data_IF_449585523959
#
_entry.id   IF_449585523959
#
_cell.length_a   1.000
_cell.length_b   1.000
_cell.length_c   1.000
_cell.angle_alpha   90.00
_cell.angle_beta   90.00
_cell.angle_gamma   90.00
#
_symmetry.space_group_name_H-M   'P 1'
#
loop_
_entity.id
_entity.type
_entity.pdbx_description
1 polymer ?
#
# COMPACT_ATOMS: atom_id res chain seq x y z
N UNK A 1 -4.35 12.49 -1.85
CA UNK A 1 -3.73 14.33 -2.75
C UNK A 1 -3.11 15.05 -1.85
N UNK A 2 -2.63 14.78 -0.58
CA UNK A 2 -2.10 15.84 0.15
C UNK A 2 -0.36 15.33 0.19
N UNK A 3 -0.22 13.89 -0.16
CA UNK A 3 1.37 13.71 -0.11
C UNK A 3 1.72 13.84 -1.82
N UNK A 4 1.59 14.29 -2.63
CA UNK A 4 1.71 13.94 -3.94
C UNK A 4 1.77 15.93 -4.22
N UNK A 5 0.81 16.93 -3.81
CA UNK A 5 1.23 17.63 -3.71
C UNK A 5 2.95 18.70 -2.72
N UNK A 6 2.42 17.70 -1.59
CA UNK A 6 3.89 18.31 -0.50
C UNK A 6 5.06 17.58 -1.73
N UNK A 7 5.03 16.62 -2.21
CA UNK A 7 5.67 15.95 -2.80
C UNK A 7 6.42 16.60 -4.27
N UNK A 8 5.48 17.19 -4.89
CA UNK A 8 5.61 18.41 -6.48
C UNK A 8 5.97 19.87 -5.91
N UNK A 9 5.79 20.67 -4.72
CA UNK A 9 6.05 21.79 -3.99
C UNK A 9 7.40 21.55 -3.58
N UNK A 10 7.67 20.41 -3.01
CA UNK A 10 9.25 20.80 -2.79
C UNK A 10 10.20 20.27 -3.95
N UNK A 11 9.79 19.41 -4.86
CA UNK A 11 10.57 18.98 -5.91
C UNK A 11 10.75 20.19 -7.22
N UNK A 12 9.27 21.21 -6.95
CA UNK A 12 9.22 22.18 -7.96
C UNK A 12 10.41 23.49 -7.23
N UNK A 13 10.58 23.17 -6.12
CA UNK A 13 11.56 24.36 -5.24
C UNK A 13 12.77 24.02 -5.20
N UNK A 14 13.40 22.64 -5.62
CA UNK A 14 14.79 22.08 -5.51
C UNK A 14 15.85 22.59 -6.98
N UNK A 15 17.07 23.33 -6.34
CA UNK A 15 17.80 23.64 -7.06
C UNK A 15 18.83 23.19 -7.69
N UNK A 16 18.76 23.32 -8.98
CA UNK A 16 19.45 21.78 -9.39
C UNK A 16 20.22 22.89 -10.66
N UNK A 17 21.62 22.62 -10.63
CA UNK A 17 22.46 23.56 -10.91
C UNK A 17 23.32 23.09 -11.99
N UNK A 18 23.51 21.60 -12.26
CA UNK A 18 23.70 20.72 -13.59
C UNK A 18 23.06 20.84 -14.77
N UNK A 19 23.53 21.51 -16.28
CA UNK A 19 23.03 21.32 -17.44
C UNK A 19 22.34 20.58 -17.78
N UNK A 20 23.16 19.17 -17.54
CA UNK A 20 22.69 17.80 -18.23
C UNK A 20 20.91 17.90 -17.35
N UNK A 21 21.17 17.97 -15.97
CA UNK A 21 19.81 17.38 -15.31
C UNK A 21 18.70 18.41 -15.52
N UNK A 22 19.20 19.59 -16.24
CA UNK A 22 17.99 20.94 -16.05
C UNK A 22 16.94 20.68 -17.27
N UNK A 23 18.14 20.00 -18.83
CA UNK A 23 17.66 19.59 -19.65
C UNK A 23 16.76 18.59 -19.95
N UNK A 24 17.51 17.09 -18.95
CA UNK A 24 17.08 16.26 -18.57
C UNK A 24 15.34 16.14 -17.80
N UNK A 25 15.27 16.78 -16.80
CA UNK A 25 13.80 17.73 -16.45
C UNK A 25 13.32 18.17 -17.49
N UNK A 26 13.55 19.25 -17.61
CA UNK A 26 12.38 20.19 -19.17
C UNK A 26 12.29 18.97 -20.04
N UNK A 27 12.88 18.10 -20.50
CA UNK A 27 12.69 16.98 -21.70
C UNK A 27 11.21 16.09 -21.38
N UNK A 28 11.69 16.04 -20.04
CA UNK A 28 10.75 14.94 -19.49
C UNK A 28 9.72 15.84 -18.93
N UNK A 29 9.41 16.40 -18.39
CA UNK A 29 8.53 17.96 -18.01
C UNK A 29 6.93 17.69 -19.51
N UNK A 30 8.26 18.25 -20.87
CA UNK A 30 7.40 18.56 -22.07
C UNK A 30 6.25 17.28 -22.68
N UNK A 31 7.64 15.93 -22.43
CA UNK A 31 6.65 14.61 -22.68
C UNK A 31 5.76 14.55 -21.95
N UNK A 32 5.64 14.26 -20.90
CA UNK A 32 4.84 14.01 -20.31
C UNK A 32 3.72 15.05 -19.50
N UNK A 33 3.72 16.47 -19.71
CA UNK A 33 2.48 16.97 -19.07
C UNK A 33 1.81 17.65 -20.61
N UNK A 34 2.45 17.48 -21.89
CA UNK A 34 1.44 17.85 -22.85
C UNK A 34 2.40 17.14 -24.13
N UNK A 35 2.46 17.85 -25.28
CA UNK A 35 2.31 17.58 -26.53
C UNK A 35 3.16 18.62 -27.59
N UNK A 36 3.49 18.00 -29.00
CA UNK A 36 3.94 18.64 -30.24
C UNK A 36 2.06 18.66 -30.44
N UNK A 37 2.21 20.40 -30.99
CA UNK A 37 0.99 20.66 -31.64
C UNK A 37 1.54 21.15 -33.14
N UNK A 38 1.01 21.02 -34.04
CA UNK A 38 1.23 21.94 -35.42
C UNK A 38 0.14 22.41 -35.71
N UNK A 39 0.74 23.56 -35.49
CA UNK A 39 -0.25 24.86 -35.79
C UNK A 39 0.47 25.67 -36.76
N UNK A 40 -0.50 25.78 -38.21
CA UNK A 40 0.39 26.47 -39.19
C UNK A 40 1.49 26.03 -39.93
N UNK A 41 1.78 24.70 -39.83
CA UNK A 41 3.25 24.27 -40.10
C UNK A 41 4.19 24.38 -39.57
N UNK A 42 3.74 25.06 -38.32
CA UNK A 42 4.89 25.41 -37.29
C UNK A 42 4.73 24.47 -35.40
N UNK A 43 5.86 23.79 -35.12
CA UNK A 43 5.36 23.02 -33.92
C UNK A 43 5.47 23.83 -32.69
N UNK A 44 4.02 24.26 -32.42
CA UNK A 44 3.62 24.78 -31.01
C UNK A 44 4.03 23.19 -29.86
N UNK A 45 5.18 23.64 -28.64
CA UNK A 45 5.18 22.98 -28.01
C UNK A 45 3.86 23.62 -26.38
N UNK A 46 3.51 22.43 -25.73
CA UNK A 46 2.58 22.77 -24.67
C UNK A 46 2.46 21.86 -23.81
N UNK A 47 2.39 22.18 -22.39
CA UNK A 47 2.64 21.71 -21.23
C UNK A 47 1.54 21.89 -20.22
N UNK A 48 0.73 21.00 -19.93
CA UNK A 48 -0.39 21.41 -18.60
C UNK A 48 0.22 20.63 -17.34
N UNK A 49 0.36 21.44 -16.80
CA UNK A 49 1.13 21.30 -15.09
C UNK A 49 -0.27 21.70 -14.03
N UNK A 50 -0.44 20.28 -13.25
CA UNK A 50 -1.12 21.17 -11.96
C UNK A 50 -0.68 22.45 -10.76
N UNK A 51 0.44 22.30 -10.56
CA UNK A 51 0.86 23.70 -9.81
C UNK A 51 1.85 24.65 -10.17
N UNK A 52 1.52 25.95 -10.12
CA UNK A 52 1.94 27.11 -10.20
C UNK A 52 3.51 27.25 -10.16
N UNK A 53 4.24 26.51 -9.29
CA UNK A 53 5.01 26.13 -9.10
C UNK A 53 6.09 25.85 -9.81
N UNK A 54 5.68 24.32 -10.21
CA UNK A 54 6.42 23.41 -11.31
C UNK A 54 5.99 24.44 -12.72
N UNK A 55 4.90 24.89 -13.21
CA UNK A 55 4.81 25.51 -14.31
C UNK A 55 6.02 26.60 -14.08
N UNK A 56 6.06 27.58 -13.07
CA UNK A 56 7.02 29.10 -13.22
C UNK A 56 8.73 28.30 -13.07
N UNK A 57 8.70 26.88 -13.27
CA UNK A 57 10.24 26.01 -12.95
C UNK A 57 10.25 25.99 -14.35
N UNK A 58 9.45 24.69 -15.25
CA UNK A 58 9.48 25.10 -16.64
C UNK A 58 9.96 26.45 -17.28
N UNK A 59 9.19 27.21 -17.11
CA UNK A 59 9.60 28.54 -17.95
C UNK A 59 10.58 28.50 -17.84
N UNK A 60 11.10 28.92 -16.51
CA UNK A 60 12.53 29.09 -16.10
C UNK A 60 13.78 29.04 -16.88
N UNK A 61 13.33 27.35 -16.42
CA UNK A 61 14.26 26.45 -17.52
C UNK A 61 14.35 26.29 -18.66
N UNK A 62 13.11 26.90 -19.64
CA UNK A 62 12.87 26.90 -21.27
C UNK A 62 13.67 28.12 -21.33
N UNK A 63 13.56 29.48 -20.66
CA UNK A 63 14.58 30.39 -20.77
C UNK A 63 15.71 30.43 -20.53
N UNK A 64 16.52 29.94 -19.64
CA UNK A 64 17.75 29.90 -18.93
C UNK A 64 18.55 29.16 -19.64
N UNK A 65 18.00 27.53 -20.01
CA UNK A 65 18.55 26.51 -20.44
C UNK A 65 18.55 26.77 -22.16
N UNK A 66 17.91 27.12 -22.93
CA UNK A 66 17.85 26.60 -23.75
C UNK A 66 17.24 28.63 -24.53
N UNK A 67 17.01 29.34 -23.82
CA UNK A 67 17.15 31.01 -24.24
C UNK A 67 15.58 31.29 -25.29
N UNK A 68 14.52 30.25 -24.71
CA UNK A 68 13.19 30.63 -25.79
C UNK A 68 12.28 31.06 -24.15
N UNK A 69 11.19 32.14 -24.96
CA UNK A 69 10.19 32.55 -24.18
C UNK A 69 8.91 31.59 -24.45
N UNK A 70 8.50 31.96 -23.08
CA UNK A 70 6.87 30.98 -23.50
C UNK A 70 6.37 31.61 -22.41
N UNK A 71 4.98 31.69 -22.74
CA UNK A 71 3.15 32.35 -22.59
C UNK A 71 3.18 31.06 -20.84
N UNK A 72 2.44 31.69 -19.96
CA UNK A 72 1.73 30.77 -18.87
C UNK A 72 0.12 31.01 -19.22
N UNK A 73 -0.46 30.53 -19.52
CA UNK A 73 -2.07 30.70 -19.24
C UNK A 73 -2.60 30.30 -18.00
N UNK A 74 -3.18 30.30 -17.62
CA UNK A 74 -4.02 29.77 -16.31
C UNK A 74 -5.36 29.10 -16.26
N UNK A 75 -5.63 28.17 -16.35
CA UNK A 75 -6.96 27.77 -16.52
C UNK A 75 -7.95 27.43 -14.69
N UNK A 76 -8.80 28.05 -14.70
CA UNK A 76 -9.21 27.89 -13.44
C UNK A 76 -10.19 26.15 -13.14
N UNK A 77 -10.44 26.21 -12.18
CA UNK A 77 -11.57 25.15 -12.05
C UNK A 77 -12.85 25.31 -12.92
N UNK A 78 -13.06 24.71 -13.41
CA UNK A 78 -14.94 24.80 -13.88
C UNK A 78 -15.44 23.57 -14.75
N UNK A 79 -16.72 23.07 -15.02
CA UNK A 79 -16.97 22.36 -15.51
C UNK A 79 -16.78 20.76 -14.95
N UNK A 80 -16.25 20.06 -16.00
CA UNK A 80 -15.91 18.78 -15.38
C UNK A 80 -14.54 18.66 -15.43
N UNK A 81 -13.47 19.97 -14.74
CA UNK A 81 -12.18 19.85 -14.28
C UNK A 81 -12.08 19.90 -12.72
N UNK A 82 -11.67 19.72 -12.51
CA UNK A 82 -11.23 19.56 -10.75
C UNK A 82 -10.19 19.90 -10.65
N UNK A 83 -9.81 21.56 -10.59
CA UNK A 83 -8.45 22.02 -10.08
C UNK A 83 -8.20 22.61 -11.04
N UNK A 84 -7.45 24.12 -10.78
CA UNK A 84 -6.63 24.73 -11.53
C UNK A 84 -5.40 24.07 -12.54
N UNK A 85 -5.32 24.80 -13.82
CA UNK A 85 -4.32 24.06 -14.56
C UNK A 85 -3.36 25.25 -15.27
N UNK A 86 -1.99 25.23 -15.19
CA UNK A 86 -1.30 25.86 -15.78
C UNK A 86 -0.81 26.04 -17.17
N UNK A 87 -1.01 26.23 -18.25
CA UNK A 87 -0.37 25.36 -19.56
C UNK A 87 0.93 26.88 -19.99
N UNK A 88 1.95 26.45 -19.70
CA UNK A 88 3.27 26.74 -20.50
C UNK A 88 3.54 26.27 -21.93
N UNK A 89 2.98 27.74 -22.41
CA UNK A 89 3.07 27.42 -24.08
C UNK A 89 4.73 28.00 -25.16
N UNK A 90 5.37 27.59 -25.66
CA UNK A 90 6.24 27.81 -26.58
C UNK A 90 5.35 28.00 -28.12
N UNK A 91 4.94 29.07 -27.91
CA UNK A 91 4.80 29.16 -29.61
C UNK A 91 5.84 29.81 -30.82
N UNK A 92 6.38 30.79 -31.07
CA UNK A 92 7.61 31.40 -31.62
C UNK A 92 8.62 30.34 -31.99
N UNK A 93 9.29 29.83 -31.08
CA UNK A 93 10.47 28.97 -30.96
C UNK A 93 10.01 27.38 -31.19
N UNK A 94 9.05 27.07 -31.30
CA UNK A 94 8.62 25.68 -30.95
C UNK A 94 8.91 24.69 -31.90
N UNK A 95 9.50 25.02 -33.04
CA UNK A 95 10.25 24.27 -33.76
C UNK A 95 11.46 23.64 -33.10
N UNK A 96 12.47 25.08 -33.09
CA UNK A 96 13.97 24.84 -32.24
C UNK A 96 13.65 23.61 -31.02
N UNK A 97 12.63 25.02 -30.37
CA UNK A 97 12.75 24.31 -29.00
C UNK A 97 12.55 22.36 -28.72
N UNK A 98 11.71 22.09 -29.81
CA UNK A 98 11.40 20.42 -30.02
C UNK A 98 12.62 20.10 -30.61
N UNK A 99 13.53 20.44 -31.25
CA UNK A 99 14.76 19.79 -32.11
C UNK A 99 15.74 19.44 -30.66
N UNK A 100 16.08 20.66 -29.44
CA UNK A 100 16.66 21.29 -28.71
C UNK A 100 16.53 20.11 -27.75
N UNK A 101 15.42 20.24 -27.33
CA UNK A 101 14.74 19.11 -26.31
C UNK A 101 14.86 17.56 -26.61
N UNK A 102 15.04 16.99 -27.87
CA UNK A 102 14.84 15.88 -28.60
C UNK A 102 13.53 15.28 -28.29
N UNK A 103 12.39 16.19 -28.71
CA UNK A 103 11.19 15.25 -28.25
C UNK A 103 10.54 15.74 -30.01
N UNK A 104 11.68 15.73 -30.72
CA UNK A 104 12.09 15.63 -32.42
C UNK A 104 13.21 15.23 -32.83
N UNK A 105 13.44 14.33 -33.42
CA UNK A 105 14.55 13.70 -34.12
C UNK A 105 15.49 14.75 -35.28
N UNK A 106 16.25 14.21 -35.22
CA UNK A 106 17.20 14.92 -36.94
C UNK A 106 16.45 14.99 -37.88
N UNK A 107 15.25 14.41 -38.36
CA UNK A 107 14.71 14.16 -39.37
C UNK A 107 13.82 14.94 -39.15
N UNK A 108 13.11 15.42 -37.90
CA UNK A 108 11.87 16.09 -37.67
C UNK A 108 10.64 15.28 -37.27
N UNK A 109 11.04 13.80 -36.50
CA UNK A 109 9.61 13.30 -36.52
C UNK A 109 9.78 12.91 -35.05
N UNK A 110 8.45 12.79 -34.39
CA UNK A 110 7.92 12.78 -32.67
C UNK A 110 8.91 12.03 -32.53
N UNK A 111 9.29 12.30 -31.49
CA UNK A 111 10.00 10.75 -30.30
C UNK A 111 9.03 10.71 -29.57
N UNK A 112 8.33 9.68 -29.72
CA UNK A 112 7.82 8.76 -28.62
C UNK A 112 7.72 8.61 -27.06
N UNK A 113 9.12 8.04 -26.60
CA UNK A 113 9.80 7.96 -25.64
C UNK A 113 10.49 9.07 -25.17
N UNK A 114 11.01 8.65 -23.87
CA UNK A 114 12.46 10.21 -24.18
C UNK A 114 13.87 10.19 -24.79
N UNK A 115 13.69 11.55 -24.55
CA UNK A 115 14.68 11.63 -25.77
C UNK A 115 16.34 10.60 -25.89
N UNK A 116 16.80 10.46 -26.49
CA UNK A 116 17.88 8.93 -27.30
C UNK A 116 18.91 9.20 -25.30
N UNK A 117 18.99 10.84 -25.78
CA UNK A 117 20.36 11.82 -25.12
C UNK A 117 19.86 11.41 -23.30
N UNK A 118 18.47 11.47 -23.16
CA UNK A 118 18.06 10.93 -21.41
C UNK A 118 18.15 9.96 -21.44
N UNK A 119 17.90 9.13 -22.21
CA UNK A 119 17.81 7.42 -21.81
C UNK A 119 19.18 6.78 -21.84
N UNK A 120 20.55 7.23 -22.61
CA UNK A 120 21.28 7.07 -22.11
C UNK A 120 22.61 8.05 -21.95
N UNK A 121 22.23 8.97 -21.20
CA UNK A 121 22.68 9.91 -20.33
C UNK A 121 23.31 9.08 -18.82
N UNK A 122 23.90 10.32 -18.40
CA UNK A 122 24.24 9.57 -17.06
C UNK A 122 23.33 9.78 -15.88
N UNK A 123 23.29 8.75 -14.72
CA UNK A 123 22.54 8.68 -13.59
C UNK A 123 21.86 9.64 -12.95
N UNK A 124 22.30 11.34 -12.98
CA UNK A 124 21.83 12.24 -12.57
C UNK A 124 20.32 13.10 -13.61
N UNK A 125 21.06 11.81 -15.20
CA UNK A 125 19.51 12.61 -15.76
C UNK A 125 18.76 11.61 -15.91
N UNK A 126 18.87 10.39 -15.28
CA UNK A 126 17.66 9.18 -15.17
C UNK A 126 16.88 10.16 -13.44
N UNK A 127 17.91 9.89 -13.08
CA UNK A 127 16.81 11.02 -11.66
C UNK A 127 16.01 12.34 -12.33
N UNK A 128 16.24 12.93 -13.02
CA UNK A 128 15.46 14.02 -13.19
C UNK A 128 15.40 13.68 -14.48
N UNK A 129 15.03 12.97 -15.45
CA UNK A 129 14.00 12.84 -16.00
C UNK A 129 12.55 12.04 -15.32
N UNK A 130 13.02 11.22 -14.25
CA UNK A 130 12.09 11.10 -13.41
C UNK A 130 11.07 11.94 -12.67
N UNK A 131 12.14 12.90 -12.02
CA UNK A 131 11.49 14.09 -11.33
C UNK A 131 10.88 15.29 -12.02
N UNK A 132 10.81 15.17 -13.45
CA UNK A 132 10.18 16.19 -14.29
C UNK A 132 8.91 15.35 -14.91
N UNK A 133 8.72 13.78 -14.80
CA UNK A 133 7.65 13.03 -15.19
C UNK A 133 6.98 13.03 -14.09
N UNK A 134 7.34 13.43 -12.85
CA UNK A 134 6.86 13.38 -11.29
C UNK A 134 6.22 14.68 -11.37
N UNK A 135 6.64 15.65 -11.80
CA UNK A 135 6.30 17.16 -11.51
C UNK A 135 5.11 16.94 -12.62
N UNK A 136 5.07 17.14 -13.78
CA UNK A 136 3.89 16.72 -14.56
C UNK A 136 3.16 15.73 -14.48
N UNK A 137 2.54 14.58 -14.17
CA UNK A 137 1.80 13.27 -13.83
C UNK A 137 1.91 12.57 -13.10
N UNK A 138 2.72 12.72 -11.81
CA UNK A 138 3.06 12.37 -11.13
C UNK A 138 1.94 11.78 -9.61
N UNK A 139 2.05 10.87 -8.93
CA UNK A 139 0.93 10.84 -7.85
C UNK A 139 1.85 9.93 -6.81
N UNK A 140 1.38 10.52 -6.20
CA UNK A 140 1.66 9.20 -4.23
C UNK A 140 0.90 9.12 -3.60
N UNK A 141 0.27 7.76 -3.52
CA UNK A 141 -0.62 7.43 -2.84
C UNK A 141 -0.52 7.73 -0.83
N UNK A 142 -0.79 8.04 0.00
CA UNK A 142 -0.51 7.43 1.31
C UNK A 142 -0.62 6.51 1.78
N UNK A 143 0.69 6.15 2.33
CA UNK A 143 1.08 4.41 2.93
C UNK A 143 -0.49 4.05 3.75
N UNK A 144 -0.51 2.56 2.87
CA UNK A 144 -1.54 1.73 3.56
C UNK A 144 -1.62 0.34 2.74
N UNK A 145 -2.48 -0.29 2.46
CA UNK A 145 -2.89 -1.53 1.95
C UNK A 145 -2.26 -1.31 0.34
N UNK A 146 -2.57 -0.36 -0.58
CA UNK A 146 -2.20 0.03 -2.00
C UNK A 146 -1.47 1.52 -2.03
N UNK A 147 -0.34 1.70 -0.92
CA UNK A 147 0.70 2.59 -1.55
C UNK A 147 1.04 2.89 -3.25
N UNK A 148 1.26 3.37 -3.91
CA UNK A 148 1.86 3.39 -4.90
C UNK A 148 2.48 4.82 -5.35
N UNK A 149 3.59 4.86 -6.10
CA UNK A 149 4.21 6.51 -6.77
C UNK A 149 3.90 5.89 -7.94
N UNK A 150 3.03 6.48 -9.11
CA UNK A 150 2.40 6.45 -9.93
C UNK A 150 3.27 7.42 -10.95
N UNK A 151 3.40 7.45 -12.11
CA UNK A 151 3.69 8.31 -13.53
C UNK A 151 2.36 8.33 -14.60
N UNK A 152 1.37 8.79 -14.78
CA UNK A 152 0.76 8.51 -15.91
C UNK A 152 1.69 9.27 -16.92
N UNK A 153 1.63 7.97 -18.18
CA UNK A 153 2.44 8.48 -19.31
C UNK A 153 1.54 8.43 -20.79
N UNK A 154 2.00 9.04 -21.53
CA UNK A 154 1.35 9.98 -23.04
C UNK A 154 1.39 8.26 -24.16
N UNK A 155 1.99 7.18 -23.56
CA UNK A 155 2.03 5.79 -24.35
C UNK A 155 2.90 5.26 -23.76
N UNK A 156 3.35 4.15 -24.18
CA UNK A 156 3.78 2.74 -24.08
C UNK A 156 5.15 3.12 -23.85
N UNK A 157 5.45 3.93 -25.34
CA UNK A 157 6.96 4.14 -25.33
C UNK A 157 7.70 5.33 -24.19
N UNK A 158 6.74 5.77 -23.67
CA UNK A 158 7.56 7.05 -22.89
C UNK A 158 7.37 6.44 -21.50
N UNK A 159 6.35 5.05 -20.95
CA UNK A 159 6.28 4.00 -19.66
C UNK A 159 7.55 3.50 -19.88
N UNK A 160 7.95 2.60 -20.70
CA UNK A 160 9.35 1.86 -20.89
C UNK A 160 10.23 2.85 -20.43
N UNK A 161 10.73 3.58 -21.70
CA UNK A 161 11.96 4.83 -21.32
C UNK A 161 11.75 4.86 -19.84
N UNK A 162 10.86 5.05 -19.16
CA UNK A 162 10.56 5.50 -17.52
C UNK A 162 10.94 4.00 -17.00
N UNK A 163 10.43 3.32 -16.99
CA UNK A 163 10.82 2.00 -16.78
C UNK A 163 12.56 1.76 -16.80
N UNK A 164 12.87 2.11 -17.49
CA UNK A 164 14.57 1.95 -18.20
C UNK A 164 15.11 2.96 -16.98
N UNK A 165 14.86 3.91 -16.43
CA UNK A 165 15.48 4.72 -16.46
C UNK A 165 15.29 4.47 -14.58
N UNK A 166 14.15 3.90 -14.48
CA UNK A 166 14.28 3.30 -12.83
C UNK A 166 15.45 2.31 -12.42
N UNK A 167 15.20 1.39 -13.33
CA UNK A 167 15.97 0.00 -13.61
C UNK A 167 18.27 0.75 -13.44
N UNK A 168 18.32 1.93 -14.15
CA UNK A 168 19.48 2.28 -14.05
C UNK A 168 19.55 2.69 -12.40
N UNK A 169 18.40 3.46 -11.67
CA UNK A 169 18.81 3.83 -10.65
C UNK A 169 18.83 2.66 -9.52
N UNK A 170 18.32 1.55 -10.04
CA UNK A 170 18.36 0.33 -8.89
C UNK A 170 17.22 0.13 -8.76
N UNK A 171 15.94 0.61 -8.97
CA UNK A 171 14.86 0.77 -8.36
C UNK A 171 13.35 -0.34 -9.47
N UNK A 172 12.68 -1.10 -8.81
CA UNK A 172 12.26 -1.92 -9.66
C UNK A 172 10.64 -1.06 -9.91
N UNK A 173 10.43 -0.41 -10.94
CA UNK A 173 9.04 0.21 -11.63
C UNK A 173 8.79 -1.00 -12.27
N UNK A 174 7.31 -0.88 -13.20
CA UNK A 174 6.20 -1.25 -14.01
C UNK A 174 5.59 -0.88 -14.39
N UNK A 175 5.94 -1.07 -16.09
CA UNK A 175 4.50 -0.61 -16.95
C UNK A 175 3.16 -1.00 -16.28
N UNK A 176 2.02 -0.51 -16.79
CA UNK A 176 0.62 -0.97 -16.64
C UNK A 176 -0.13 -0.47 -17.42
N UNK A 177 -1.00 -0.99 -18.09
CA UNK A 177 -2.52 0.00 -18.63
C UNK A 177 -3.27 -0.39 -18.08
N UNK A 178 -3.60 0.95 -17.64
CA UNK A 178 -5.20 0.95 -16.96
C UNK A 178 -6.30 1.91 -17.75
N UNK A 179 -7.53 0.86 -18.00
CA UNK A 179 -8.71 1.83 -18.68
C UNK A 179 -7.84 2.82 -20.01
N UNK A 180 -7.64 2.08 -20.50
CA UNK A 180 -6.26 2.90 -21.67
C UNK A 180 -5.40 3.81 -21.62
N UNK A 181 -5.06 3.79 -20.27
CA UNK A 181 -3.94 4.84 -19.86
C UNK A 181 -2.55 4.47 -19.11
N UNK A 182 -1.57 4.38 -19.93
CA UNK A 182 -0.56 4.06 -19.52
C UNK A 182 0.15 4.54 -18.52
N UNK A 183 0.67 3.87 -17.77
CA UNK A 183 1.03 4.18 -16.45
C UNK A 183 2.16 3.47 -16.03
N UNK A 184 3.62 3.84 -14.88
CA UNK A 184 4.44 3.71 -14.57
C UNK A 184 4.14 3.59 -12.69
N UNK A 185 4.21 2.29 -12.44
CA UNK A 185 4.06 2.07 -11.18
C UNK A 185 4.77 1.59 -10.04
N UNK A 186 5.20 2.28 -8.76
CA UNK A 186 6.03 1.48 -7.67
C UNK A 186 4.91 1.27 -6.93
N UNK A 187 5.09 0.00 -6.10
CA UNK A 187 4.00 0.00 -4.97
C UNK A 187 5.01 -0.58 -3.64
N UNK A 188 6.29 -1.08 -3.92
CA UNK A 188 7.20 -1.43 -2.90
C UNK A 188 7.63 -0.27 -1.81
N UNK A 189 7.56 -0.32 0.01
CA UNK A 189 7.48 1.19 0.46
C UNK A 189 8.76 1.37 0.22
N UNK A 190 9.53 0.25 0.41
CA UNK A 190 11.33 0.82 0.32
C UNK A 190 11.89 1.58 -0.80
N UNK A 191 11.06 0.81 -2.02
CA UNK A 191 11.45 1.13 -3.48
C UNK A 191 10.99 2.66 -4.27
N UNK A 192 9.93 3.20 -2.93
CA UNK A 192 9.19 4.41 -3.21
C UNK A 192 9.79 5.29 -2.18
N UNK A 193 10.50 5.15 -0.98
CA UNK A 193 11.70 6.12 -0.65
C UNK A 193 12.98 6.09 -1.23
N UNK A 194 13.54 5.20 -1.83
CA UNK A 194 14.60 5.41 -2.60
C UNK A 194 14.35 6.19 -3.65
N UNK A 195 12.98 5.92 -4.37
CA UNK A 195 12.97 6.83 -5.49
C UNK A 195 12.60 8.44 -5.28
N UNK A 196 11.85 8.95 -4.43
CA UNK A 196 11.74 10.18 -3.93
C UNK A 196 12.87 10.45 -3.26
N UNK A 197 14.06 10.11 -2.46
CA UNK A 197 15.34 10.53 -2.52
C UNK A 197 15.94 10.97 -3.28
N UNK A 198 15.86 9.81 -4.91
CA UNK A 198 16.77 9.78 -5.88
C UNK A 198 16.31 11.68 -6.63
N UNK A 199 14.98 11.50 -6.51
CA UNK A 199 14.32 12.66 -7.24
C UNK A 199 14.92 14.14 -6.18
N UNK A 200 14.80 13.79 -4.16
CA UNK A 200 15.43 15.16 -4.09
C UNK A 200 14.58 15.33 -2.86
N UNK A 201 13.21 14.10 -3.01
CA UNK A 201 11.85 14.93 -2.10
C UNK A 201 12.42 14.50 -0.48
N UNK A 202 13.50 15.02 -0.12
CA UNK A 202 13.88 14.65 1.54
C UNK A 202 12.96 14.70 2.54
N UNK A 203 12.12 15.82 2.82
CA UNK A 203 11.24 16.24 3.69
C UNK A 203 9.98 15.51 3.74
N UNK A 204 9.79 15.07 2.36
CA UNK A 204 8.56 14.48 1.72
C UNK A 204 8.65 12.67 2.21
N UNK A 205 9.90 12.24 1.72
CA UNK A 205 10.46 10.52 2.18
C UNK A 205 10.26 10.90 3.67
N UNK A 206 10.50 11.93 4.47
CA UNK A 206 10.65 11.44 6.60
C UNK A 206 9.01 11.68 6.47
N UNK A 207 8.31 12.69 5.95
CA UNK A 207 6.72 12.30 6.27
C UNK A 207 6.20 11.32 6.10
N UNK A 208 6.65 10.58 4.48
CA UNK A 208 5.80 9.53 4.26
C UNK A 208 6.35 8.27 4.83
N UNK A 209 7.39 8.32 5.29
CA UNK A 209 8.16 7.30 6.05
C UNK A 209 7.45 7.28 8.14
N UNK A 210 7.25 8.25 8.13
CA UNK A 210 6.83 8.45 9.50
C UNK A 210 5.07 8.19 9.42
N UNK A 211 4.33 8.53 8.71
CA UNK A 211 3.38 7.93 8.24
C UNK A 211 2.78 6.31 7.63
N UNK A 212 3.91 5.91 7.04
CA UNK A 212 3.98 4.52 7.19
C UNK A 212 4.42 3.70 8.34
N UNK A 213 5.05 4.18 9.06
CA UNK A 213 5.98 3.65 10.44
C UNK A 213 4.71 3.46 11.15
N UNK A 214 3.77 4.26 11.68
CA UNK A 214 2.60 4.62 12.34
C UNK A 214 1.42 3.74 11.84
N UNK A 215 1.18 3.43 10.70
CA UNK A 215 0.27 2.96 10.11
C UNK A 215 0.40 0.97 10.71
N UNK A 216 1.64 0.81 10.26
CA UNK A 216 2.28 -0.59 10.35
C UNK A 216 2.21 -0.90 11.74
N UNK A 217 3.00 -0.06 12.64
CA UNK A 217 2.70 -0.07 14.32
C UNK A 217 0.61 -0.37 14.41
N UNK A 218 0.04 0.38 14.07
CA UNK A 218 -1.64 0.45 14.29
C UNK A 218 -1.93 -1.04 14.00
N UNK A 219 -1.44 -1.40 12.35
CA UNK A 219 -1.85 -2.68 12.20
C UNK A 219 -1.91 -3.76 12.66
N UNK A 220 -0.09 -3.86 13.42
CA UNK A 220 0.11 -5.06 14.40
C UNK A 220 -0.74 -4.51 15.76
N UNK A 221 -1.23 -3.79 16.50
CA UNK A 221 -1.88 -3.66 17.35
C UNK A 221 -3.16 -4.32 16.86
N UNK A 222 -4.06 -3.69 16.32
CA UNK A 222 -5.13 -4.68 15.35
C UNK A 222 -5.51 -5.94 15.46
N UNK A 223 -3.83 -6.89 15.01
CA UNK A 223 -3.55 -8.02 14.35
C UNK A 223 -3.67 -8.80 16.00
N UNK A 224 -3.03 -8.05 16.87
CA UNK A 224 -2.96 -8.72 18.26
C UNK A 224 -4.09 -8.83 18.97
N UNK A 225 -4.99 -7.50 19.11
CA UNK A 225 -6.07 -7.18 19.48
C UNK A 225 -7.41 -8.81 19.14
N UNK A 226 -7.36 -8.45 17.74
CA UNK A 226 -8.09 -9.79 17.14
C UNK A 226 -7.74 -11.26 17.18
N UNK A 227 -6.56 -11.18 17.26
CA UNK A 227 -5.86 -12.95 17.84
C UNK A 227 -6.20 -12.98 19.16
N UNK A 228 -6.07 -12.10 20.34
CA UNK A 228 -6.46 -12.36 21.37
C UNK A 228 -7.88 -12.30 21.74
N UNK A 229 -8.75 -11.52 21.24
CA UNK A 229 -10.47 -12.12 21.57
C UNK A 229 -10.96 -12.99 20.18
N UNK A 230 -10.52 -13.63 19.09
CA UNK A 230 -10.33 -14.64 18.78
C UNK A 230 -9.99 -16.27 19.16
N UNK A 231 -9.12 -16.07 19.95
CA UNK A 231 -8.68 -16.95 21.51
C UNK A 231 -9.36 -17.11 22.56
N UNK A 232 -9.67 -15.80 22.95
CA UNK A 232 -10.57 -16.06 23.89
C UNK A 232 -11.87 -16.19 23.92
N UNK A 233 -12.28 -15.83 22.70
CA UNK A 233 -13.78 -16.56 22.24
C UNK A 233 -13.77 -18.06 22.32
N UNK A 234 -12.79 -18.50 21.27
CA UNK A 234 -12.52 -20.07 21.35
C UNK A 234 -12.57 -20.67 22.35
N UNK A 235 -11.91 -19.98 23.31
CA UNK A 235 -11.23 -21.31 24.81
C UNK A 235 -12.78 -20.87 25.52
N UNK A 236 -13.76 -19.79 25.70
CA UNK A 236 -14.86 -19.68 26.04
C UNK A 236 -15.81 -20.70 25.80
N UNK A 237 -16.11 -20.62 23.96
CA UNK A 237 -16.52 -22.19 23.55
C UNK A 237 -16.25 -23.62 24.05
N UNK A 238 -15.23 -23.68 24.17
CA UNK A 238 -14.46 -24.83 24.77
C UNK A 238 -14.93 -25.24 25.89
N UNK A 239 -15.12 -24.40 26.61
CA UNK A 239 -15.08 -24.57 28.21
C UNK A 239 -16.52 -24.37 28.47
N UNK A 240 -17.68 -23.87 27.37
CA UNK A 240 -19.07 -24.15 27.48
C UNK A 240 -19.51 -25.52 26.81
N UNK A 241 -18.72 -25.64 26.22
CA UNK A 241 -19.17 -27.31 25.50
C UNK A 241 -18.64 -28.25 26.35
N UNK A 242 -17.34 -28.54 27.24
CA UNK A 242 -16.99 -28.83 28.26
C UNK A 242 -18.02 -29.40 29.20
N UNK A 243 -18.36 -27.96 30.04
CA UNK A 243 -19.49 -27.88 31.15
C UNK A 243 -20.51 -28.66 30.23
N UNK A 244 -21.46 -28.51 29.67
CA UNK A 244 -22.79 -29.38 29.06
C UNK A 244 -22.03 -30.57 28.45
N UNK A 245 -20.89 -31.17 28.32
CA UNK A 245 -20.56 -32.38 28.11
C UNK A 245 -20.23 -33.59 29.35
N UNK A 246 -19.84 -32.49 30.11
CA UNK A 246 -19.38 -33.03 31.71
C UNK A 246 -20.49 -33.26 32.54
N UNK A 247 -21.79 -32.23 32.31
CA UNK A 247 -23.47 -32.38 32.86
C UNK A 247 -23.63 -33.60 32.47
N UNK A 248 -23.74 -34.06 30.81
CA UNK A 248 -24.18 -35.20 30.64
C UNK A 248 -23.79 -36.29 31.13
N UNK A 249 -22.37 -36.47 31.02
CA UNK A 249 -21.20 -37.64 31.56
C UNK A 249 -21.90 -37.92 33.02
N UNK A 250 -22.12 -37.11 34.01
CA UNK A 250 -22.55 -36.98 35.42
C UNK A 250 -23.72 -38.05 35.31
N UNK A 251 -24.89 -37.27 34.30
CA UNK A 251 -26.12 -38.17 34.30
C UNK A 251 -25.92 -39.59 33.78
N UNK A 252 -25.20 -40.17 32.45
CA UNK A 252 -25.08 -41.03 32.53
C UNK A 252 -24.39 -41.84 33.22
N UNK A 253 -23.65 -41.78 34.19
CA UNK A 253 -22.79 -42.74 34.72
C UNK A 253 -23.41 -42.37 36.51
N UNK A 254 -23.95 -41.39 36.96
CA UNK A 254 -25.10 -41.61 37.99
C UNK A 254 -23.75 -41.78 38.86
N UNK A 255 -24.07 -42.85 39.78
CA UNK A 255 -23.31 -43.35 41.26
C UNK A 255 -21.82 -43.81 40.91
N UNK A 256 -22.05 -44.21 39.57
CA UNK A 256 -20.59 -45.44 39.45
C UNK A 256 -19.19 -44.38 39.37
N UNK A 257 -19.00 -43.06 39.05
CA UNK A 257 -18.14 -42.18 38.71
C UNK A 257 -17.37 -42.30 40.15
N UNK A 258 -15.63 -42.58 39.94
CA UNK A 258 -14.65 -42.73 40.43
C UNK A 258 -14.74 -41.13 41.26
N UNK A 259 -14.41 -40.88 42.19
CA UNK A 259 -14.93 -39.85 43.31
C UNK A 259 -13.54 -38.84 42.91
N UNK A 260 -12.85 -39.00 42.49
CA UNK A 260 -11.60 -38.36 42.03
C UNK A 260 -11.92 -37.59 40.15
N UNK A 261 -12.54 -38.19 39.76
CA UNK A 261 -13.51 -37.92 38.17
C UNK A 261 -14.41 -36.97 38.47
N UNK A 262 -15.50 -37.20 39.66
CA UNK A 262 -16.23 -36.63 39.91
C UNK A 262 -16.24 -35.40 40.51
N UNK A 263 -15.01 -35.33 41.11
CA UNK A 263 -14.42 -33.34 41.80
C UNK A 263 -13.88 -32.89 40.69
N UNK A 264 -13.53 -33.39 40.20
CA UNK A 264 -12.83 -32.71 38.16
C UNK A 264 -14.53 -32.44 37.84
N UNK A 265 -15.63 -33.08 37.26
CA UNK A 265 -16.50 -32.75 36.77
C UNK A 265 -17.06 -31.74 37.37
N UNK A 266 -17.65 -31.76 38.77
CA UNK A 266 -17.89 -30.56 39.93
C UNK A 266 -17.33 -29.72 39.42
N UNK A 267 -16.20 -29.09 39.86
CA UNK A 267 -15.05 -27.84 39.30
C UNK A 267 -15.33 -27.53 37.85
N UNK A 268 -15.89 -28.05 36.92
CA UNK A 268 -15.59 -27.89 35.57
C UNK A 268 -17.25 -27.08 35.77
N UNK A 269 -18.48 -27.43 36.40
CA UNK A 269 -19.63 -27.25 35.94
C UNK A 269 -20.05 -26.49 37.04
N UNK A 270 -18.80 -25.66 38.27
CA UNK A 270 -19.45 -25.05 38.82
C UNK A 270 -18.74 -23.41 38.31
N UNK A 271 -17.52 -23.69 37.75
CA UNK A 271 -16.35 -22.96 37.41
C UNK A 271 -16.99 -22.92 35.63
N UNK A 272 -17.73 -22.55 34.92
CA UNK A 272 -17.92 -22.86 33.65
C UNK A 272 -17.11 -22.24 32.95
N UNK A 273 -16.99 -20.98 33.08
CA UNK A 273 -15.84 -20.11 32.32
C UNK A 273 -14.24 -20.09 32.74
N UNK A 274 -14.10 -20.88 33.55
CA UNK A 274 -12.53 -21.17 34.06
C UNK A 274 -11.53 -21.73 32.76
N UNK A 275 -10.52 -21.52 32.69
CA UNK A 275 -9.54 -22.16 32.45
C UNK A 275 -9.28 -23.37 32.94
N UNK A 276 -8.32 -24.23 32.07
CA UNK A 276 -8.23 -25.48 32.82
C UNK A 276 -7.05 -25.46 33.82
N UNK A 277 -6.56 -23.91 33.78
CA UNK A 277 -5.36 -23.96 34.65
C UNK A 277 -5.88 -23.68 35.95
N UNK A 278 -6.83 -22.69 35.65
CA UNK A 278 -7.37 -21.91 37.19
C UNK A 278 -8.49 -22.82 37.51
N UNK A 279 -9.10 -24.12 37.14
CA UNK A 279 -9.58 -25.22 37.08
C UNK A 279 -8.73 -26.18 38.40
N UNK A 280 -7.37 -26.36 37.61
CA UNK A 280 -6.61 -26.97 38.31
C UNK A 280 -5.96 -26.33 39.70
N UNK A 281 -5.87 -24.78 39.63
CA UNK A 281 -5.89 -24.00 41.16
C UNK A 281 -6.64 -24.48 42.11
N UNK A 282 -7.86 -24.33 41.59
CA UNK A 282 -9.36 -24.50 42.62
C UNK A 282 -9.39 -25.76 43.01
N UNK A 283 -9.15 -26.68 42.44
CA UNK A 283 -8.89 -28.16 43.02
C UNK A 283 -8.07 -28.54 44.72
N UNK A 284 -8.55 -29.67 45.36
CA UNK A 284 -7.78 -29.84 46.31
C UNK A 284 -7.31 -31.29 46.92
N UNK A 285 -6.17 -31.61 46.95
CA UNK A 285 -5.16 -30.92 46.49
C UNK A 285 -5.04 -30.39 44.91
N UNK A 286 -4.10 -28.61 44.96
CA UNK A 286 -3.96 -28.29 43.82
C UNK A 286 -3.52 -29.15 42.43
N UNK A 287 -4.10 -28.98 41.27
CA UNK A 287 -3.69 -29.89 39.99
C UNK A 287 -3.06 -29.09 39.30
N UNK A 288 -2.87 -30.07 38.27
CA UNK A 288 -1.54 -29.32 37.01
C UNK A 288 -3.28 -29.42 35.56
N UNK A 289 -2.53 -27.85 34.98
CA UNK A 289 -3.78 -28.11 33.84
C UNK A 289 -3.85 -29.47 32.93
N UNK A 290 -2.54 -30.30 32.78
CA UNK A 290 -2.92 -31.70 32.26
C UNK A 290 -3.54 -32.40 33.19
N UNK A 291 -3.64 -32.25 34.74
CA UNK A 291 -3.85 -32.97 35.38
C UNK A 291 -4.93 -33.21 35.28
N UNK A 292 -6.46 -31.88 35.12
CA UNK A 292 -7.52 -31.84 35.32
C UNK A 292 -8.12 -32.13 34.32
N UNK A 293 -7.43 -31.52 32.89
CA UNK A 293 -7.55 -31.98 32.06
C UNK A 293 -7.78 -33.78 31.07
N UNK A 294 -7.23 -34.48 32.17
CA UNK A 294 -6.80 -35.79 31.68
C UNK A 294 -7.73 -36.55 32.51
N UNK A 295 -8.64 -35.67 33.83
CA UNK A 295 -9.47 -36.09 34.18
C UNK A 295 -10.79 -35.80 33.83
N UNK A 296 -11.08 -34.98 33.48
CA UNK A 296 -11.73 -34.27 32.81
C UNK A 296 -12.34 -35.46 31.41
N UNK A 297 -11.55 -35.56 30.57
CA UNK A 297 -11.14 -36.38 29.39
C UNK A 297 -11.89 -37.85 29.68
N UNK A 298 -11.33 -38.38 31.04
CA UNK A 298 -11.31 -39.86 31.13
C UNK A 298 -13.15 -40.41 31.79
N UNK A 299 -13.51 -38.51 32.69
CA UNK A 299 -15.00 -38.83 32.42
C UNK A 299 -15.61 -38.82 31.45
N UNK A 300 -15.75 -38.17 30.36
CA UNK A 300 -16.06 -37.87 29.60
C UNK A 300 -16.06 -39.59 28.76
N UNK A 301 -14.90 -40.06 28.45
CA UNK A 301 -14.58 -41.23 28.23
C UNK A 301 -15.42 -42.55 28.38
N UNK A 302 -15.41 -42.29 29.95
CA UNK A 302 -16.06 -43.54 30.34
C UNK A 302 -17.96 -43.16 30.34
N UNK A 303 -18.01 -42.13 30.26
CA UNK A 303 -19.76 -42.03 29.72
C UNK A 303 -20.03 -42.09 28.42
N UNK A 304 -19.32 -41.45 27.52
CA UNK A 304 -19.61 -42.40 26.21
C UNK A 304 -19.51 -43.97 26.10
N UNK A 305 -18.56 -44.37 26.89
CA UNK A 305 -18.66 -45.98 27.06
C UNK A 305 -20.15 -46.73 27.33
N UNK A 306 -20.02 -45.91 28.47
CA UNK A 306 -21.32 -46.62 29.07
C UNK A 306 -22.70 -46.00 27.98
N UNK A 307 -23.14 -45.17 27.72
CA UNK A 307 -23.75 -45.03 26.83
C UNK A 307 -23.90 -45.95 25.22
N UNK A 308 -23.14 -45.73 24.85
CA UNK A 308 -22.70 -47.12 23.53
C UNK A 308 -23.46 -48.66 24.34
N UNK A 309 -23.07 -48.69 25.52
CA UNK A 309 -23.37 -50.05 26.03
C UNK A 309 -24.64 -49.71 26.62
N UNK A 310 -25.81 -48.59 26.96
CA UNK A 310 -27.01 -48.84 27.09
C UNK A 310 -27.78 -48.46 25.90
N UNK A 311 -27.15 -47.88 24.76
CA UNK A 311 -27.52 -47.81 23.46
C UNK A 311 -28.51 -46.25 23.55
N UNK A 312 -28.14 -45.69 23.95
CA UNK A 312 -28.22 -43.82 24.35
C UNK A 312 -27.51 -42.93 23.77
N UNK A 313 -27.53 -41.81 23.79
CA UNK A 313 -26.93 -40.65 23.15
C UNK A 313 -25.62 -40.50 24.02
N UNK A 314 -24.80 -40.32 23.49
CA UNK A 314 -23.19 -39.86 24.01
C UNK A 314 -22.91 -38.14 24.65
N UNK A 315 -22.48 -37.92 25.18
CA UNK A 315 -21.73 -36.60 25.82
C UNK A 315 -21.92 -35.63 24.79
N UNK A 316 -21.81 -36.02 23.53
CA UNK A 316 -21.93 -34.87 22.72
C UNK A 316 -22.97 -33.86 22.36
N UNK A 317 -24.45 -35.45 22.81
CA UNK A 317 -25.82 -34.68 22.57
C UNK A 317 -26.19 -33.29 23.37
N UNK A 318 -25.75 -33.08 24.57
CA UNK A 318 -25.80 -31.83 25.27
C UNK A 318 -25.22 -30.48 24.56
N UNK A 319 -24.18 -30.68 23.78
CA UNK A 319 -23.91 -29.66 23.28
C UNK A 319 -24.38 -28.89 22.21
N UNK A 320 -25.03 -27.81 22.49
CA UNK A 320 -26.64 -27.25 21.33
C UNK A 320 -25.69 -26.73 20.42
N UNK A 321 -25.89 -26.17 19.26
CA UNK A 321 -25.51 -25.03 18.49
C UNK A 321 -25.53 -23.60 19.03
N UNK A 322 -26.54 -23.39 19.55
CA UNK A 322 -26.75 -21.89 20.27
C UNK A 322 -25.47 -21.72 21.34
N UNK A 323 -25.11 -22.65 22.51
CA UNK A 323 -24.03 -22.81 22.97
C UNK A 323 -22.38 -22.17 22.44
N UNK A 324 -22.59 -22.46 21.08
CA UNK A 324 -21.53 -22.26 19.85
C UNK A 324 -21.47 -21.35 19.39
N UNK A 325 -22.51 -20.24 20.11
CA UNK A 325 -22.61 -18.58 19.13
C UNK A 325 -22.24 -17.63 19.91
N UNK A 326 -21.54 -18.02 20.99
CA UNK A 326 -20.87 -16.80 21.92
C UNK A 326 -19.61 -15.80 21.12
#
# INVERSE_FOLDING_TARGET
MAMTAQVKDELARLTVTKPCCRKAEVSSMLRFAGGLHLVSGHIVLEAELDTGVAARRLRKDISEVYGHSSDLAVLAAGGLRKGTRYVVRVVKDGDALAKQTGLVDGRGRPVRGLPPAVVSGAICDAESAWRGAFLAHGSLTEPGRSSALEITCPGPEAALALVGAARRLGISAKAREVRGVDRVVIRDGDAISAMLTRLGAHDSVLAWEDRRMRREVRATANRLANFDDANLRRSARAAVAAGARVERALEILGDDVPEHLAVAGRLRLDHKQASLEELGALADPPLTKDAIAGRIRRLLAMADKRASELGIEGTEANVTADMLRL
#
